data_IF_074807505748
#
_entry.id   IF_074807505748
#
_cell.length_a   1.000
_cell.length_b   1.000
_cell.length_c   1.000
_cell.angle_alpha   90.00
_cell.angle_beta   90.00
_cell.angle_gamma   90.00
#
_symmetry.space_group_name_H-M   'P 1'
#
loop_
_entity.id
_entity.type
_entity.pdbx_description
1 polymer ?
#
# COMPACT_ATOMS: atom_id res chain seq x y z
N UNK A 1 4.41 14.42 3.41
CA UNK A 1 6.06 15.18 3.61
C UNK A 1 7.13 14.09 4.02
N UNK A 2 7.04 12.74 4.45
CA UNK A 2 7.65 11.61 4.57
C UNK A 2 8.03 10.96 3.13
N UNK A 3 7.14 10.61 2.04
CA UNK A 3 7.13 10.67 0.35
C UNK A 3 8.41 11.32 0.02
N UNK A 4 8.29 12.81 0.09
CA UNK A 4 9.57 13.69 -0.50
C UNK A 4 10.37 14.03 -0.36
N UNK A 5 10.30 13.12 1.16
CA UNK A 5 12.43 13.31 1.19
C UNK A 5 12.64 12.53 1.37
N UNK A 6 11.90 10.61 0.77
CA UNK A 6 12.44 9.60 0.28
C UNK A 6 12.44 9.64 -1.40
N UNK A 7 12.33 10.93 -2.01
CA UNK A 7 12.05 11.16 -3.04
C UNK A 7 11.23 10.97 -4.09
N UNK A 8 10.21 10.20 -3.29
CA UNK A 8 8.56 9.63 -3.92
C UNK A 8 7.95 10.74 -3.91
N UNK A 9 7.93 11.60 -5.39
CA UNK A 9 7.28 12.48 -5.69
C UNK A 9 5.83 12.26 -6.49
N UNK A 10 5.68 10.81 -7.09
CA UNK A 10 4.71 10.52 -7.97
C UNK A 10 4.05 8.73 -7.65
N UNK A 11 2.65 8.67 -7.45
CA UNK A 11 2.36 7.86 -7.31
C UNK A 11 2.56 6.35 -7.92
N UNK A 12 3.57 6.48 -9.27
CA UNK A 12 4.28 5.74 -9.82
C UNK A 12 5.38 5.31 -9.43
N UNK A 13 6.47 6.09 -8.56
CA UNK A 13 7.37 5.60 -7.86
C UNK A 13 6.64 5.29 -6.54
N UNK A 14 5.66 5.04 -6.05
CA UNK A 14 5.12 4.94 -4.62
C UNK A 14 4.34 3.13 -5.13
N UNK A 15 4.12 3.06 -6.05
CA UNK A 15 3.31 1.52 -6.35
C UNK A 15 4.27 0.67 -6.91
N UNK A 16 5.89 0.75 -7.18
CA UNK A 16 7.15 0.57 -7.08
C UNK A 16 7.38 0.40 -6.63
N UNK A 17 7.53 0.77 -5.21
CA UNK A 17 7.83 0.01 -4.08
C UNK A 17 6.86 -0.94 -3.26
N UNK A 18 7.52 -2.11 -2.81
CA UNK A 18 6.89 -2.92 -1.76
C UNK A 18 6.51 -2.36 -0.19
N UNK A 19 5.51 -2.98 0.28
CA UNK A 19 4.97 -2.41 1.57
C UNK A 19 5.89 -2.17 2.40
N UNK A 20 6.70 -3.37 2.61
CA UNK A 20 8.21 -3.61 3.43
C UNK A 20 8.98 -2.46 3.15
N UNK A 21 9.33 -1.71 1.97
CA UNK A 21 9.87 -0.76 1.66
C UNK A 21 9.50 0.87 2.41
N UNK A 22 7.99 0.78 2.11
CA UNK A 22 7.24 2.04 3.02
C UNK A 22 7.91 1.42 4.14
N UNK A 23 7.34 0.85 4.75
CA UNK A 23 7.47 0.29 6.36
C UNK A 23 9.01 0.75 7.11
N UNK A 24 10.08 0.81 6.35
CA UNK A 24 11.43 0.81 6.30
C UNK A 24 12.07 2.36 6.34
N UNK A 25 10.51 3.23 5.95
CA UNK A 25 10.70 4.84 5.70
C UNK A 25 10.73 5.73 6.98
N UNK A 26 11.59 6.09 7.27
CA UNK A 26 11.57 7.09 8.55
C UNK A 26 10.23 8.14 8.58
N UNK A 27 9.85 7.78 10.16
CA UNK A 27 8.23 8.07 9.85
C UNK A 27 7.43 7.93 9.16
N UNK A 28 7.19 6.60 8.20
CA UNK A 28 6.57 5.65 7.98
C UNK A 28 5.80 5.16 9.26
N UNK A 29 4.63 4.20 9.49
CA UNK A 29 4.20 3.25 10.36
C UNK A 29 2.89 2.61 9.63
N UNK A 30 2.09 1.86 10.16
CA UNK A 30 0.97 0.60 9.71
C UNK A 30 -0.31 1.85 8.99
N UNK A 31 -0.51 2.72 10.00
CA UNK A 31 -1.53 3.59 9.62
C UNK A 31 -1.18 4.87 8.20
N UNK A 32 0.25 4.45 7.94
CA UNK A 32 0.50 5.44 7.03
C UNK A 32 0.47 4.71 5.76
N UNK A 33 1.02 3.49 5.96
CA UNK A 33 0.72 2.35 5.08
C UNK A 33 -0.42 2.24 4.10
N UNK A 34 -1.91 1.71 5.42
CA UNK A 34 -3.02 1.56 5.13
C UNK A 34 -3.63 2.82 3.81
N UNK A 35 -3.22 4.16 5.04
CA UNK A 35 -3.73 4.91 4.09
C UNK A 35 -3.61 5.10 2.63
N UNK A 36 -1.83 5.16 2.30
CA UNK A 36 -1.60 4.55 1.24
C UNK A 36 -2.22 4.07 0.76
N UNK A 37 -2.44 2.68 0.75
CA UNK A 37 -2.97 1.19 0.06
C UNK A 37 -4.53 1.60 0.00
N UNK A 38 -5.15 2.21 0.33
CA UNK A 38 -6.32 2.85 0.09
C UNK A 38 -6.73 3.66 -0.69
N UNK A 39 -5.58 4.84 -0.98
CA UNK A 39 -5.41 5.58 -1.55
C UNK A 39 -5.29 4.94 -3.20
N UNK A 40 -4.91 3.96 -3.28
CA UNK A 40 -3.98 3.12 -4.18
C UNK A 40 -5.15 2.23 -4.72
N UNK A 41 -6.01 1.46 -4.26
CA UNK A 41 -7.13 0.82 -4.43
C UNK A 41 -8.22 1.32 -4.98
N UNK A 42 -8.35 2.85 -4.21
CA UNK A 42 -8.97 3.76 -5.10
C UNK A 42 -9.08 4.43 -6.29
N UNK A 43 -7.61 4.10 -7.18
CA UNK A 43 -7.38 4.21 -8.47
C UNK A 43 -7.38 3.24 -9.16
N UNK A 44 -7.74 2.00 -8.54
CA UNK A 44 -7.62 0.48 -8.80
C UNK A 44 -6.23 0.39 -9.04
N UNK A 45 -5.64 0.42 -8.46
CA UNK A 45 -4.14 0.60 -8.47
C UNK A 45 -3.74 -0.57 -6.64
N UNK A 46 -2.53 -1.03 -6.78
CA UNK A 46 -1.81 -1.89 -5.97
C UNK A 46 -0.72 -2.06 -5.76
N UNK A 47 0.35 -2.15 -4.76
CA UNK A 47 1.17 -2.43 -4.52
C UNK A 47 2.05 -3.38 -5.05
N UNK A 48 3.47 -3.01 -5.04
CA UNK A 48 4.21 -4.04 -5.87
C UNK A 48 4.01 -5.30 -5.00
N UNK A 49 3.88 -5.65 -3.60
CA UNK A 49 3.92 -6.38 -2.94
C UNK A 49 2.59 -7.05 -2.96
N UNK A 50 1.43 -7.16 -3.44
CA UNK A 50 0.23 -8.08 -3.73
C UNK A 50 0.84 -9.06 -4.97
N UNK A 51 0.52 -10.69 -4.03
CA UNK A 51 1.11 -11.09 -4.89
C UNK A 51 0.52 -11.65 -6.51
N UNK A 52 1.09 -11.59 -7.07
CA UNK A 52 1.20 -11.61 -8.84
C UNK A 52 -0.09 -12.19 -9.00
N UNK A 53 -1.55 -12.66 -9.40
CA UNK A 53 -2.28 -13.70 -9.31
C UNK A 53 -3.19 -13.85 -8.24
N UNK A 54 -3.20 -12.78 -7.80
CA UNK A 54 -3.98 -12.59 -6.18
C UNK A 54 -4.57 -11.13 -6.38
N UNK A 55 -5.92 -10.89 -6.96
CA UNK A 55 -6.77 -10.04 -7.27
C UNK A 55 -7.37 -9.32 -5.88
N UNK A 56 -6.43 -8.95 -4.98
CA UNK A 56 -6.58 -8.66 -3.50
C UNK A 56 -7.36 -7.47 -3.40
N UNK A 57 -8.10 -6.61 -4.51
CA UNK A 57 -9.65 -6.01 -4.78
C UNK A 57 -10.50 -6.60 -4.42
N UNK A 58 -10.82 -8.05 -4.73
CA UNK A 58 -11.98 -9.05 -4.23
C UNK A 58 -11.30 -9.69 -2.60
N UNK A 59 -10.34 -9.55 -2.19
CA UNK A 59 -10.11 -10.27 -0.91
C UNK A 59 -9.80 -9.33 0.26
N UNK A 60 -9.57 -8.42 0.19
CA UNK A 60 -9.35 -7.44 1.16
C UNK A 60 -10.23 -6.41 1.74
N UNK A 61 -10.98 -6.56 1.41
CA UNK A 61 -12.59 -5.67 1.57
C UNK A 61 -13.74 -7.11 1.97
N UNK A 62 -12.98 -7.96 2.49
CA UNK A 62 -13.79 -8.93 3.27
C UNK A 62 -12.97 -9.80 4.52
N UNK A 63 -11.90 -9.12 5.07
CA UNK A 63 -11.12 -9.34 6.40
C UNK A 63 -11.57 -8.60 7.13
N UNK A 64 -13.45 -8.17 7.61
CA UNK A 64 -13.80 -7.96 8.81
C UNK A 64 -13.86 -9.39 9.34
N UNK A 65 -13.22 -8.90 10.35
CA UNK A 65 -13.16 -10.32 11.45
C UNK A 65 -14.34 -11.24 11.95
N UNK A 66 -14.52 -11.81 10.77
CA UNK A 66 -16.03 -12.94 11.18
C UNK A 66 -15.90 -14.09 10.68
N UNK A 67 -14.68 -15.24 10.83
CA UNK A 67 -14.75 -16.52 11.02
C UNK A 67 -13.30 -17.10 12.09
N UNK A 68 -13.93 -17.39 12.99
CA UNK A 68 -14.72 -18.15 13.99
C UNK A 68 -14.84 -17.74 15.24
#
# INVERSE_FOLDING_TARGET
>A
NCLKREGINTVAELVALSETQLMNIRNFGQKSVDEVRDKLVSLGLSLKDSVPGFDGAQFYGGYDDETV
#
